data_IF_788600434888
#
_entry.id   IF_788600434888
#
_cell.length_a   1.000
_cell.length_b   1.000
_cell.length_c   1.000
_cell.angle_alpha   90.00
_cell.angle_beta   90.00
_cell.angle_gamma   90.00
#
_symmetry.space_group_name_H-M   'P 1'
#
loop_
_entity.id
_entity.type
_entity.pdbx_description
1 polymer ?
#
# COMPACT_ATOMS: atom_id res chain seq x y z
N UNK A 1 -0.13 -6.33 14.33
CA UNK A 1 0.74 -7.65 13.65
C UNK A 1 2.16 -6.86 13.38
N UNK A 2 2.30 -5.75 13.20
CA UNK A 2 3.82 -5.34 12.94
C UNK A 2 4.58 -4.64 13.99
N UNK A 3 3.70 -4.26 14.73
CA UNK A 3 4.39 -3.12 15.86
C UNK A 3 5.97 -4.04 16.75
N UNK A 4 6.24 -2.66 16.84
CA UNK A 4 7.73 -2.65 17.21
C UNK A 4 8.38 -3.29 18.70
N UNK A 5 7.62 -3.74 19.26
CA UNK A 5 7.68 -4.36 21.07
C UNK A 5 7.16 -5.78 20.61
N UNK A 6 5.81 -5.72 20.81
CA UNK A 6 5.49 -7.02 20.52
C UNK A 6 4.07 -7.84 19.48
N UNK A 7 4.57 -6.95 18.64
CA UNK A 7 3.70 -7.33 17.00
C UNK A 7 4.22 -8.74 16.79
N UNK A 8 3.21 -9.18 16.38
CA UNK A 8 3.41 -11.17 15.37
C UNK A 8 5.10 -11.00 15.05
N UNK A 9 5.05 -9.95 14.17
CA UNK A 9 6.19 -10.08 13.09
C UNK A 9 7.75 -10.05 13.99
N UNK A 10 7.56 -8.86 15.15
CA UNK A 10 8.40 -8.56 16.18
C UNK A 10 8.95 -10.06 16.95
N UNK A 11 7.49 -10.67 17.57
CA UNK A 11 7.68 -12.36 18.16
C UNK A 11 8.38 -12.99 16.92
N UNK A 12 7.72 -13.24 16.05
CA UNK A 12 8.21 -14.14 14.67
C UNK A 12 10.21 -13.88 14.41
N UNK A 13 10.10 -12.68 14.33
CA UNK A 13 11.42 -12.24 14.49
C UNK A 13 12.53 -12.82 15.62
N UNK A 14 12.17 -12.62 16.42
CA UNK A 14 13.16 -12.66 17.94
C UNK A 14 13.12 -14.73 17.45
N UNK A 15 12.13 -15.48 17.71
CA UNK A 15 12.53 -16.66 17.32
C UNK A 15 13.70 -16.64 15.88
N UNK A 16 13.17 -16.22 14.64
CA UNK A 16 13.95 -16.87 13.47
C UNK A 16 14.24 -15.34 12.62
N UNK A 17 15.53 -15.20 13.20
CA UNK A 17 15.88 -13.65 12.30
C UNK A 17 16.05 -14.01 11.32
N UNK A 18 16.43 -14.76 10.45
CA UNK A 18 15.82 -14.67 8.73
C UNK A 18 14.55 -14.64 8.63
N UNK A 19 13.75 -14.17 9.30
CA UNK A 19 12.31 -13.65 8.58
C UNK A 19 12.16 -12.24 7.97
N UNK A 20 11.83 -12.50 7.08
CA UNK A 20 12.06 -11.45 5.92
C UNK A 20 10.42 -10.89 6.15
N UNK A 21 10.20 -9.89 7.29
CA UNK A 21 8.95 -8.86 7.45
C UNK A 21 8.64 -7.93 6.36
N UNK A 22 7.51 -8.38 5.23
CA UNK A 22 7.32 -7.56 4.25
C UNK A 22 6.22 -7.03 5.05
N UNK A 23 6.17 -5.74 4.81
CA UNK A 23 4.66 -4.69 4.69
C UNK A 23 4.65 -4.20 3.51
N UNK A 24 3.16 -4.84 3.02
CA UNK A 24 2.96 -4.36 1.67
C UNK A 24 3.10 -2.85 1.59
N UNK A 25 3.40 -2.46 0.12
CA UNK A 25 4.06 -1.49 -0.27
C UNK A 25 3.04 -0.40 -0.60
N UNK A 26 1.74 -1.19 -1.11
CA UNK A 26 0.58 -0.16 -1.22
C UNK A 26 0.03 0.18 0.23
N UNK A 27 0.11 -0.23 1.40
CA UNK A 27 -0.32 0.02 2.32
C UNK A 27 0.51 1.07 3.20
N UNK A 28 2.32 0.47 3.06
CA UNK A 28 2.86 1.52 3.30
C UNK A 28 2.61 2.97 3.26
N UNK A 29 2.43 3.01 1.86
CA UNK A 29 2.03 4.49 0.67
C UNK A 29 0.64 4.88 1.47
N UNK A 30 -0.16 4.53 1.44
CA UNK A 30 -1.55 4.75 2.12
C UNK A 30 -1.20 5.31 3.49
N UNK A 31 0.00 4.71 4.00
CA UNK A 31 -0.24 5.30 5.73
C UNK A 31 1.05 6.53 5.72
N UNK A 32 1.73 6.53 4.79
CA UNK A 32 2.70 7.75 4.62
C UNK A 32 1.82 9.17 3.79
N UNK A 33 0.56 8.69 3.77
CA UNK A 33 0.23 9.86 2.87
C UNK A 33 -0.87 10.13 4.00
N UNK A 34 -1.37 9.49 4.55
CA UNK A 34 -2.45 9.63 5.91
C UNK A 34 -1.71 10.31 6.99
N UNK A 35 -0.62 9.86 7.62
CA UNK A 35 0.24 10.63 8.37
C UNK A 35 0.84 12.03 8.09
N UNK A 36 1.22 12.68 6.34
CA UNK A 36 1.28 13.42 6.00
C UNK A 36 -0.47 14.55 5.99
N UNK A 37 -0.99 13.95 6.01
CA UNK A 37 -2.80 14.77 5.98
C UNK A 37 -2.58 15.04 6.78
N UNK A 38 -2.53 14.00 8.07
CA UNK A 38 -2.61 14.11 9.95
C UNK A 38 -1.87 15.57 10.09
N UNK A 39 -0.41 15.84 9.47
CA UNK A 39 0.17 16.63 9.91
C UNK A 39 0.11 18.01 9.86
N UNK A 40 -0.81 18.17 8.89
CA UNK A 40 -1.57 19.23 8.33
C UNK A 40 -2.79 19.87 7.95
N UNK A 41 -3.61 20.46 9.21
CA UNK A 41 -4.88 20.58 9.73
C UNK A 41 -5.74 21.28 8.83
N UNK A 42 -4.99 21.67 7.96
CA UNK A 42 -5.88 22.09 6.66
C UNK A 42 -6.11 21.51 6.08
N UNK A 43 -5.38 20.85 5.05
CA UNK A 43 -6.00 19.41 4.42
C UNK A 43 -6.67 18.25 4.84
N UNK A 44 -6.60 17.98 6.46
CA UNK A 44 -7.71 17.43 6.82
C UNK A 44 -9.04 17.83 6.79
N UNK A 45 -9.01 19.40 6.83
CA UNK A 45 -10.32 20.26 6.85
C UNK A 45 -10.48 20.18 5.37
N UNK A 46 -10.10 20.02 4.58
CA UNK A 46 -10.73 20.21 2.80
C UNK A 46 -11.28 18.79 2.81
N UNK A 47 -10.49 17.50 3.21
CA UNK A 47 -11.08 16.63 3.07
C UNK A 47 -12.56 16.07 4.12
N UNK A 48 -12.90 16.55 4.77
CA UNK A 48 -14.00 16.62 5.54
C UNK A 48 -15.20 17.82 4.90
N UNK A 49 -14.68 18.76 3.92
CA UNK A 49 -15.10 19.89 3.32
C UNK A 49 -15.73 18.66 2.32
N UNK A 50 -15.14 18.18 1.22
CA UNK A 50 -15.22 17.42 0.55
C UNK A 50 -16.21 16.09 0.62
N UNK A 51 -16.20 15.44 1.45
CA UNK A 51 -16.96 14.25 2.41
C UNK A 51 -18.40 14.90 2.97
N UNK A 52 -18.46 16.22 2.98
CA UNK A 52 -19.58 16.86 3.59
C UNK A 52 -20.68 17.10 2.21
N UNK A 53 -19.56 17.76 1.27
CA UNK A 53 -19.85 18.22 -0.44
C UNK A 53 -20.95 17.08 -0.73
N UNK A 54 -20.00 15.76 -0.77
CA UNK A 54 -20.59 14.92 -1.30
C UNK A 54 -21.55 14.13 -0.59
N UNK A 55 -21.69 14.45 0.64
CA UNK A 55 -23.04 13.35 1.29
C UNK A 55 -24.27 15.03 1.37
N UNK A 56 -24.35 16.37 1.15
CA UNK A 56 -25.32 17.01 1.15
C UNK A 56 -25.94 16.58 -0.34
N UNK A 57 -25.16 16.08 -1.45
CA UNK A 57 -25.29 15.45 -2.54
C UNK A 57 -26.37 13.98 -2.87
N UNK A 58 -25.71 13.16 -2.11
CA UNK A 58 -25.49 11.53 -1.99
C UNK A 58 -26.76 11.35 -1.28
N UNK A 59 -26.99 11.87 -0.57
CA UNK A 59 -28.03 11.59 0.36
C UNK A 59 -29.78 12.13 0.13
N UNK A 60 -29.51 13.21 -1.06
CA UNK A 60 -30.61 13.94 -1.51
C UNK A 60 -30.91 13.81 -2.81
N UNK A 61 -31.67 13.03 -3.45
CA UNK A 61 -31.90 13.34 -4.61
C UNK A 61 -32.35 14.58 -4.98
N UNK A 62 -33.26 15.10 -4.49
CA UNK A 62 -33.70 16.68 -4.58
C UNK A 62 -32.07 17.42 -4.95
N UNK A 63 -31.38 17.52 -4.03
CA UNK A 63 -29.99 18.46 -3.86
C UNK A 63 -29.58 17.95 -5.11
N UNK A 64 -29.58 16.48 -5.52
CA UNK A 64 -28.70 16.13 -6.61
C UNK A 64 -28.94 15.97 -8.07
N UNK A 65 -30.60 16.13 -8.22
CA UNK A 65 -31.20 16.84 -8.96
C UNK A 65 -30.42 18.09 -9.20
N UNK A 66 -30.55 19.21 -8.57
CA UNK A 66 -30.76 20.22 -8.65
C UNK A 66 -29.02 20.63 -9.44
N UNK A 67 -28.16 19.65 -8.46
CA UNK A 67 -26.80 19.98 -9.35
C UNK A 67 -26.34 19.48 -10.01
N UNK A 68 -27.04 18.30 -10.90
CA UNK A 68 -27.03 17.74 -12.49
C UNK A 68 -27.66 18.70 -13.31
N UNK A 69 -28.40 19.70 -12.67
CA UNK A 69 -29.24 20.44 -13.80
C UNK A 69 -28.50 21.45 -13.81
N UNK A 70 -27.51 22.24 -12.96
CA UNK A 70 -26.75 23.33 -13.13
C UNK A 70 -25.51 22.64 -13.94
N UNK A 71 -24.65 21.44 -13.47
CA UNK A 71 -24.02 21.07 -14.37
C UNK A 71 -24.39 21.25 -16.19
N UNK A 72 -25.40 20.32 -16.65
CA UNK A 72 -25.87 20.65 -17.95
C UNK A 72 -25.54 21.83 -18.19
N UNK A 73 -26.51 22.80 -17.80
CA UNK A 73 -26.55 24.43 -18.11
C UNK A 73 -25.17 24.75 -18.28
N UNK A 74 -24.24 24.91 -17.44
CA UNK A 74 -23.47 25.22 -17.42
C UNK A 74 -22.06 24.62 -18.49
N UNK A 75 -22.46 23.53 -18.83
CA UNK A 75 -21.62 22.52 -20.05
C UNK A 75 -22.28 23.30 -21.55
N UNK A 76 -23.67 23.47 -21.40
CA UNK A 76 -24.30 23.45 -22.40
C UNK A 76 -23.91 25.06 -23.44
N UNK A 77 -23.50 26.03 -22.05
CA UNK A 77 -23.00 27.44 -21.83
C UNK A 77 -21.58 27.51 -22.74
N UNK A 78 -21.07 26.44 -22.31
CA UNK A 78 -19.67 26.75 -22.37
C UNK A 78 -19.39 25.94 -23.76
N UNK A 79 -20.02 25.00 -24.11
CA UNK A 79 -19.48 23.97 -25.36
C UNK A 79 -20.65 24.01 -26.52
N UNK A 80 -21.76 24.89 -26.64
CA UNK A 80 -22.32 25.05 -27.79
C UNK A 80 -22.83 24.02 -28.41
N UNK A 81 -23.64 23.66 -29.60
CA UNK A 81 -24.54 23.47 -30.06
C UNK A 81 -24.14 22.04 -30.56
N UNK A 82 -22.53 22.05 -30.63
CA UNK A 82 -21.67 20.57 -31.29
C UNK A 82 -21.57 19.06 -30.13
N UNK A 83 -22.04 19.26 -28.84
CA UNK A 83 -21.76 18.54 -28.01
C UNK A 83 -22.89 17.20 -27.96
N UNK A 84 -22.32 16.10 -28.54
CA UNK A 84 -23.40 14.54 -28.94
C UNK A 84 -22.36 14.31 -27.53
N UNK A 85 -23.75 14.02 -26.39
CA UNK A 85 -23.54 13.52 -25.08
C UNK A 85 -22.59 14.41 -23.97
N UNK A 86 -23.15 15.38 -23.38
CA UNK A 86 -22.85 16.08 -22.30
C UNK A 86 -23.38 14.88 -20.85
N UNK A 87 -22.36 14.26 -20.57
CA UNK A 87 -22.49 13.22 -19.47
C UNK A 87 -22.45 14.15 -18.05
N UNK A 88 -23.36 14.23 -17.64
CA UNK A 88 -23.58 15.14 -15.93
C UNK A 88 -22.60 13.77 -15.01
N UNK A 89 -21.64 14.16 -14.52
CA UNK A 89 -21.39 12.98 -13.11
C UNK A 89 -21.15 13.64 -11.91
N UNK A 90 -21.60 12.38 -10.90
CA UNK A 90 -21.49 12.83 -9.67
C UNK A 90 -20.29 12.28 -8.71
N UNK A 91 -20.30 13.40 -7.87
CA UNK A 91 -19.13 13.75 -7.28
C UNK A 91 -18.85 12.32 -6.50
N UNK A 92 -17.47 12.32 -5.91
CA UNK A 92 -16.53 11.20 -5.51
C UNK A 92 -16.90 11.58 -4.01
N UNK A 93 -16.79 10.22 -2.95
CA UNK A 93 -16.26 9.96 -1.56
C UNK A 93 -15.17 10.06 -1.46
N UNK A 94 -14.71 11.03 -0.91
CA UNK A 94 -13.41 11.67 -0.20
C UNK A 94 -13.00 10.31 0.63
N UNK A 95 -12.53 9.89 0.71
CA UNK A 95 -11.65 8.70 2.05
C UNK A 95 -10.22 8.70 2.36
N UNK A 96 -10.24 9.21 3.63
CA UNK A 96 -8.85 9.54 4.30
C UNK A 96 -8.00 8.36 4.31
N UNK A 97 -8.43 6.97 3.97
CA UNK A 97 -7.51 5.77 3.94
C UNK A 97 -7.15 5.55 2.95
N UNK A 98 -8.23 5.82 1.53
CA UNK A 98 -8.10 5.47 -0.04
C UNK A 98 -7.77 6.47 -0.63
N UNK A 99 -6.47 6.66 -0.88
CA UNK A 99 -6.22 7.96 -1.57
C UNK A 99 -6.97 8.07 -3.40
N UNK A 100 -6.62 6.98 -3.77
CA UNK A 100 -7.25 7.46 -5.18
C UNK A 100 -8.90 7.73 -5.16
N UNK A 101 -9.65 7.36 -3.99
CA UNK A 101 -10.68 8.01 -4.04
C UNK A 101 -10.63 9.66 -3.45
N UNK A 102 -9.75 10.09 -2.66
CA UNK A 102 -9.42 11.13 -2.52
C UNK A 102 -8.86 12.24 -3.51
N UNK A 103 -8.23 11.42 -4.12
CA UNK A 103 -7.43 12.32 -5.85
C UNK A 103 -9.05 12.18 -6.99
N UNK A 104 -9.71 11.51 -7.27
CA UNK A 104 -11.05 11.25 -7.66
C UNK A 104 -11.93 11.67 -7.13
N UNK A 105 -11.99 12.39 -5.86
CA UNK A 105 -12.93 13.40 -5.52
C UNK A 105 -12.19 15.18 -5.63
N UNK A 106 -10.93 15.16 -5.36
CA UNK A 106 -10.47 16.39 -5.58
C UNK A 106 -10.43 17.03 -7.23
N UNK A 107 -10.49 15.78 -8.06
CA UNK A 107 -10.56 15.98 -9.72
C UNK A 107 -12.11 16.30 -9.81
N UNK A 108 -12.98 15.61 -9.33
CA UNK A 108 -14.43 16.01 -9.55
C UNK A 108 -14.68 17.57 -8.83
N UNK A 109 -14.38 17.79 -7.88
CA UNK A 109 -14.89 19.13 -7.34
C UNK A 109 -13.99 20.13 -7.96
N UNK A 110 -12.84 20.14 -8.14
CA UNK A 110 -12.12 21.31 -9.18
C UNK A 110 -12.79 21.16 -10.81
N UNK A 111 -13.17 20.17 -11.45
CA UNK A 111 -13.73 20.31 -12.47
C UNK A 111 -15.24 20.52 -12.73
N UNK A 112 -15.97 21.08 -11.73
CA UNK A 112 -17.43 21.14 -11.52
C UNK A 112 -17.47 22.52 -10.58
N UNK A 113 -16.47 23.11 -10.06
CA UNK A 113 -16.07 24.42 -9.09
C UNK A 113 -17.65 25.07 -9.14
N UNK A 114 -17.46 25.48 -10.38
CA UNK A 114 -18.24 26.78 -10.44
C UNK A 114 -20.28 25.68 -10.46
N UNK A 115 -19.94 24.98 -10.84
CA UNK A 115 -21.39 24.39 -11.05
C UNK A 115 -21.66 23.97 -9.40
N UNK A 116 -20.95 23.72 -8.57
CA UNK A 116 -21.06 23.72 -7.08
C UNK A 116 -21.38 24.70 -6.53
N UNK A 117 -20.76 26.28 -6.89
CA UNK A 117 -21.11 27.62 -6.48
C UNK A 117 -22.28 27.66 -6.38
N UNK A 118 -22.47 27.50 -7.81
CA UNK A 118 -24.12 28.00 -8.39
C UNK A 118 -25.28 27.06 -7.88
N UNK A 119 -24.94 25.79 -7.50
CA UNK A 119 -25.83 24.97 -6.77
C UNK A 119 -25.86 25.12 -5.48
N UNK A 120 -24.42 25.63 -4.67
CA UNK A 120 -25.20 26.26 -3.12
C UNK A 120 -25.46 27.14 -3.21
N UNK A 121 -25.61 27.98 -4.14
CA UNK A 121 -25.99 29.48 -4.05
C UNK A 121 -27.97 29.37 -4.20
N UNK A 122 -28.26 28.32 -5.06
CA UNK A 122 -29.36 28.41 -4.89
C UNK A 122 -30.15 27.63 -3.73
N UNK A 123 -29.59 26.65 -3.31
CA UNK A 123 -29.86 25.82 -1.86
C UNK A 123 -29.76 26.88 -0.65
N UNK A 124 -28.92 27.28 -0.69
CA UNK A 124 -28.80 29.01 0.50
C UNK A 124 -29.83 30.14 0.34
N UNK A 125 -30.69 29.96 -1.20
CA UNK A 125 -31.82 30.87 -1.19
C UNK A 125 -33.18 30.60 -0.45
N UNK A 126 -32.96 29.00 -0.90
CA UNK A 126 -33.81 28.05 0.07
C UNK A 126 -33.72 27.92 1.40
N UNK A 127 -32.76 28.39 2.16
CA UNK A 127 -32.43 28.47 3.49
C UNK A 127 -32.43 27.26 3.58
N UNK A 128 -30.92 26.67 3.47
CA UNK A 128 -30.46 25.02 3.29
C UNK A 128 -29.05 25.48 4.45
N UNK A 129 -29.02 25.13 5.75
CA UNK A 129 -27.97 25.56 6.43
C UNK A 129 -26.81 24.59 5.98
N UNK A 130 -27.18 23.29 5.58
CA UNK A 130 -25.48 22.71 5.40
C UNK A 130 -24.96 23.47 3.91
N UNK A 131 -25.99 23.72 3.12
CA UNK A 131 -25.10 24.40 1.92
C UNK A 131 -24.85 25.98 2.41
N UNK A 132 -25.44 26.32 3.13
CA UNK A 132 -24.91 27.82 3.63
C UNK A 132 -23.73 27.72 4.32
N UNK A 133 -23.29 26.87 5.08
CA UNK A 133 -22.18 26.67 6.04
C UNK A 133 -20.58 25.98 4.69
N UNK A 134 -21.41 25.35 3.71
CA UNK A 134 -20.46 24.90 2.66
C UNK A 134 -20.16 25.81 1.95
N UNK A 135 -21.09 26.62 1.33
CA UNK A 135 -20.94 27.57 0.32
C UNK A 135 -19.70 28.99 0.94
N UNK A 136 -19.59 29.15 2.38
CA UNK A 136 -18.89 30.32 3.03
C UNK A 136 -17.76 29.54 3.22
N UNK A 137 -17.35 28.19 3.09
CA UNK A 137 -16.08 27.69 3.09
C UNK A 137 -15.74 27.63 1.97
N UNK A 138 -16.21 26.73 0.41
CA UNK A 138 -15.63 26.48 -0.70
C UNK A 138 -15.63 27.98 -1.31
N UNK A 139 -16.19 29.31 -1.18
CA UNK A 139 -15.88 31.06 -1.98
C UNK A 139 -14.35 31.13 -1.10
N UNK A 140 -14.03 30.77 0.01
CA UNK A 140 -12.67 31.43 0.66
C UNK A 140 -11.51 30.72 -0.67
N UNK A 141 -10.37 31.59 -0.72
CA UNK A 141 -9.45 31.50 -1.90
C UNK A 141 -8.27 30.55 -1.11
N UNK A 142 -8.58 30.85 0.23
CA UNK A 142 -7.69 28.99 0.85
C UNK A 142 -8.25 28.29 0.36
N UNK A 143 -9.32 27.68 0.27
CA UNK A 143 -10.44 26.10 -0.02
C UNK A 143 -9.37 26.40 -1.22
N UNK A 144 -10.10 27.24 -2.26
CA UNK A 144 -9.81 27.11 -3.49
C UNK A 144 -8.48 26.76 -4.17
N UNK A 145 -7.45 27.70 -3.27
CA UNK A 145 -5.81 27.36 -3.92
C UNK A 145 -5.50 26.01 -2.95
N UNK A 146 -5.89 25.58 -2.21
CA UNK A 146 -5.78 24.34 -1.36
C UNK A 146 -6.09 23.20 -2.42
N UNK A 147 -7.23 23.19 -2.93
CA UNK A 147 -8.01 22.55 -4.11
C UNK A 147 -7.17 22.58 -5.32
N UNK A 148 -6.52 23.58 -5.78
CA UNK A 148 -5.42 23.01 -6.89
C UNK A 148 -3.96 22.60 -6.76
N UNK A 149 -3.49 23.31 -5.42
CA UNK A 149 -2.56 22.33 -4.68
C UNK A 149 -2.42 20.58 -4.60
N UNK A 150 -4.05 20.31 -4.34
CA UNK A 150 -4.57 18.73 -4.22
C UNK A 150 -4.05 18.15 -5.76
N UNK A 151 -4.68 19.01 -6.57
CA UNK A 151 -5.59 18.46 -7.73
C UNK A 151 -3.75 17.89 -8.15
N UNK A 152 -2.89 18.82 -8.44
CA UNK A 152 -1.24 18.49 -8.90
C UNK A 152 -0.66 17.62 -7.89
N UNK A 153 -0.94 17.49 -6.94
CA UNK A 153 0.11 16.33 -5.84
C UNK A 153 -0.64 15.05 -5.81
N UNK A 154 -2.02 14.68 -6.05
CA UNK A 154 -2.49 13.89 -6.02
C UNK A 154 -2.38 12.64 -7.09
N UNK A 155 -2.59 13.11 -8.28
CA UNK A 155 -1.86 12.68 -9.56
C UNK A 155 -0.69 11.57 -9.00
N UNK A 156 0.40 12.53 -8.64
CA UNK A 156 1.90 11.60 -8.43
C UNK A 156 1.65 10.52 -7.21
N UNK A 157 0.82 10.72 -6.62
CA UNK A 157 0.78 9.29 -5.77
C UNK A 157 -0.02 8.68 -5.73
N UNK A 158 -1.44 8.85 -6.83
CA UNK A 158 -2.49 8.13 -7.21
C UNK A 158 -1.49 7.08 -8.40
N UNK A 159 -0.52 7.67 -9.22
CA UNK A 159 0.23 6.88 -9.77
C UNK A 159 1.04 5.65 -9.60
N UNK A 160 1.90 6.22 -8.46
CA UNK A 160 2.37 5.51 -7.87
C UNK A 160 2.14 4.19 -6.98
N UNK A 161 0.46 4.63 -6.56
CA UNK A 161 -0.13 3.46 -5.61
C UNK A 161 -0.80 2.44 -6.70
N UNK A 162 -0.83 2.85 -7.92
CA UNK A 162 -1.74 2.36 -9.05
C UNK A 162 -0.33 1.02 -9.90
N UNK A 163 1.04 1.89 -9.85
CA UNK A 163 1.93 0.91 -10.27
C UNK A 163 2.16 0.00 -8.99
N UNK A 164 1.85 -0.14 -8.00
CA UNK A 164 2.44 -0.62 -6.79
C UNK A 164 0.88 -1.92 -6.60
N UNK A 165 0.25 -1.47 -7.06
CA UNK A 165 -1.15 -2.45 -7.35
C UNK A 165 -0.66 -3.09 -8.91
N UNK A 166 0.35 -3.21 -9.71
CA UNK A 166 -0.16 -3.93 -10.90
C UNK A 166 0.61 -5.46 -10.06
N UNK A 167 0.38 -6.24 -10.68
CA UNK A 167 0.64 -8.03 -10.76
C UNK A 167 1.68 -8.30 -10.94
N UNK A 168 2.48 -7.27 -11.84
CA UNK A 168 3.95 -7.67 -12.04
C UNK A 168 4.93 -6.97 -11.40
N UNK A 169 4.50 -6.33 -10.41
CA UNK A 169 5.41 -5.21 -10.28
C UNK A 169 7.02 -6.17 -9.57
N UNK A 170 7.84 -5.49 -9.78
CA UNK A 170 8.82 -5.86 -9.65
C UNK A 170 9.89 -5.10 -8.24
N UNK A 171 9.51 -5.70 -7.52
CA UNK A 171 10.57 -5.88 -6.38
C UNK A 171 12.21 -4.80 -6.03
N UNK A 172 12.81 -4.97 -6.90
CA UNK A 172 13.56 -4.35 -7.03
C UNK A 172 13.60 -2.43 -7.92
N UNK A 173 12.17 -2.50 -8.06
CA UNK A 173 11.89 -1.40 -8.94
C UNK A 173 11.53 -0.41 -8.05
N UNK A 174 10.88 -0.98 -6.79
CA UNK A 174 9.92 -0.26 -5.84
C UNK A 174 10.98 1.02 -5.36
N UNK A 175 11.88 1.53 -5.19
CA UNK A 175 13.14 1.96 -4.66
C UNK A 175 12.68 3.34 -6.13
N UNK A 176 13.54 2.84 -6.87
CA UNK A 176 13.14 4.08 -8.15
C UNK A 176 11.87 4.54 -8.17
N UNK A 177 10.91 3.78 -8.44
CA UNK A 177 9.77 4.30 -8.72
C UNK A 177 9.08 5.36 -7.37
N UNK A 178 9.69 4.89 -6.28
CA UNK A 178 9.18 6.03 -5.12
C UNK A 178 10.44 7.29 -5.33
N UNK A 179 11.50 6.85 -5.51
CA UNK A 179 12.48 8.01 -5.90
C UNK A 179 11.77 8.82 -7.37
N UNK A 180 11.69 8.42 -8.15
CA UNK A 180 10.27 9.30 -9.15
C UNK A 180 9.63 10.43 -9.26
N UNK A 181 9.02 9.23 -8.24
CA UNK A 181 7.58 10.03 -7.47
C UNK A 181 8.24 11.36 -6.19
N UNK A 182 9.00 11.32 -5.76
CA UNK A 182 9.57 12.41 -4.75
C UNK A 182 10.30 13.72 -5.60
N UNK A 183 10.48 12.81 -6.49
CA UNK A 183 11.16 14.24 -8.42
C UNK A 183 10.25 14.64 -8.32
N UNK A 184 9.00 13.86 -8.68
CA UNK A 184 8.03 14.69 -9.13
C UNK A 184 7.79 15.74 -8.26
N UNK A 185 7.21 15.33 -7.44
CA UNK A 185 7.01 16.16 -6.34
C UNK A 185 8.05 17.75 -5.95
N UNK A 186 8.79 17.17 -6.17
CA UNK A 186 9.80 18.73 -6.23
C UNK A 186 9.87 19.47 -6.82
N UNK A 187 9.53 18.95 -8.09
CA UNK A 187 9.60 19.59 -9.76
C UNK A 187 8.21 19.98 -9.42
N UNK A 188 7.10 20.03 -8.81
CA UNK A 188 6.00 20.99 -8.43
C UNK A 188 6.54 22.06 -7.88
N UNK A 189 7.48 21.75 -6.71
CA UNK A 189 7.67 22.99 -6.07
C UNK A 189 8.55 23.66 -7.00
N UNK A 190 9.35 23.20 -7.56
CA UNK A 190 10.05 24.53 -8.18
C UNK A 190 9.03 25.44 -9.38
N UNK A 191 8.04 24.73 -10.01
CA UNK A 191 7.88 25.21 -10.59
C UNK A 191 6.41 25.76 -11.16
N UNK A 192 5.92 25.70 -9.71
CA UNK A 192 4.65 26.75 -8.71
C UNK A 192 3.88 26.00 -9.68
N UNK A 193 3.65 24.90 -10.43
CA UNK A 193 2.39 24.47 -10.90
C UNK A 193 1.14 24.52 -10.68
N UNK A 194 0.93 24.64 -9.13
CA UNK A 194 -0.64 24.94 -8.91
C UNK A 194 -1.02 26.35 -8.61
N UNK A 195 0.17 27.55 -8.37
CA UNK A 195 0.36 28.95 -7.60
C UNK A 195 0.06 28.95 -9.58
N UNK A 196 0.87 28.81 -10.44
CA UNK A 196 0.40 29.40 -11.84
C UNK A 196 -0.88 29.11 -12.29
N UNK A 197 -1.38 27.89 -12.05
CA UNK A 197 -2.90 27.47 -12.59
C UNK A 197 -3.98 28.57 -11.66
N UNK A 198 -3.91 28.38 -10.84
CA UNK A 198 -4.40 29.13 -9.79
C UNK A 198 -4.71 30.96 -10.45
N UNK A 199 -3.45 31.34 -10.27
CA UNK A 199 -3.38 32.91 -10.87
C UNK A 199 -4.02 32.83 -12.52
N UNK A 200 -3.63 31.82 -13.53
CA UNK A 200 -4.71 31.94 -14.77
C UNK A 200 -6.23 32.02 -14.44
N UNK A 201 -6.44 31.39 -13.22
CA UNK A 201 -7.86 30.94 -13.51
C UNK A 201 -8.66 32.02 -12.45
N UNK A 202 -8.33 32.17 -11.65
CA UNK A 202 -8.63 33.14 -10.68
C UNK A 202 -9.55 34.45 -10.96
N UNK A 203 -9.56 35.09 -11.95
CA UNK A 203 -10.13 36.04 -12.71
C UNK A 203 -11.48 35.64 -12.99
N UNK A 204 -11.38 34.85 -13.65
CA UNK A 204 -13.16 33.92 -14.03
C UNK A 204 -13.91 33.44 -12.57
N UNK A 205 -13.62 33.08 -11.47
CA UNK A 205 -14.05 32.84 -10.16
C UNK A 205 -14.25 34.31 -9.40
N UNK A 206 -13.25 35.38 -9.86
CA UNK A 206 -13.76 36.49 -8.64
C UNK A 206 -14.65 37.54 -9.42
N UNK A 207 -14.84 37.40 -10.75
CA UNK A 207 -16.04 37.26 -11.73
C UNK A 207 -17.24 37.14 -11.70
N UNK A 208 -17.72 35.68 -11.31
CA UNK A 208 -18.44 34.92 -10.35
C UNK A 208 -18.95 35.58 -9.28
N UNK A 209 -17.73 35.30 -8.13
CA UNK A 209 -17.80 35.30 -6.74
C UNK A 209 -17.23 36.13 -6.04
N UNK A 210 -16.71 37.70 -6.00
CA UNK A 210 -16.33 38.71 -5.43
C UNK A 210 -15.45 38.20 -4.05
N UNK A 211 -15.88 37.14 -3.38
CA UNK A 211 -15.27 36.67 -1.76
C UNK A 211 -13.97 36.28 -2.36
N UNK A 212 -14.28 35.19 -3.27
CA UNK A 212 -13.03 34.80 -3.93
C UNK A 212 -11.75 36.04 -4.74
N UNK A 213 -10.93 36.56 -4.22
CA UNK A 213 -9.76 36.86 -4.10
C UNK A 213 -8.41 36.57 -4.13
N UNK A 214 -7.65 36.72 -4.87
CA UNK A 214 -6.08 36.24 -4.51
C UNK A 214 -5.23 38.20 -4.25
N UNK A 215 -4.39 37.89 -3.28
CA UNK A 215 -3.44 38.85 -2.99
C UNK A 215 -2.77 38.20 -2.30
N UNK A 216 -1.24 39.03 -2.34
CA UNK A 216 -0.03 39.06 -2.64
C UNK A 216 0.55 38.02 -1.28
N UNK A 217 -0.30 38.10 -0.41
CA UNK A 217 -0.38 37.65 1.20
C UNK A 217 -0.97 36.14 1.27
N UNK A 218 -2.14 35.88 0.90
CA UNK A 218 -2.84 34.97 0.50
C UNK A 218 -2.26 33.69 -0.32
N UNK A 219 -1.74 34.63 -1.73
CA UNK A 219 -0.40 33.59 -2.64
C UNK A 219 0.58 33.03 -1.82
N UNK A 220 1.12 33.90 -1.15
CA UNK A 220 2.72 33.09 0.16
C UNK A 220 2.14 32.38 0.97
N UNK A 221 0.75 32.57 1.78
CA UNK A 221 0.29 31.46 2.43
C UNK A 221 -0.25 30.25 1.62
N UNK A 222 -0.51 30.40 0.65
CA UNK A 222 -0.94 29.18 -0.10
C UNK A 222 0.57 28.52 -1.18
N UNK A 223 1.81 29.15 -0.88
CA UNK A 223 2.74 28.53 -1.16
C UNK A 223 3.57 28.38 -0.03
N UNK A 224 4.03 28.65 1.19
CA UNK A 224 3.90 27.87 2.48
C UNK A 224 3.06 26.58 2.51
N UNK A 225 1.57 26.13 2.49
CA UNK A 225 0.91 25.25 2.57
C UNK A 225 1.53 24.18 1.56
N UNK A 226 1.88 24.94 0.39
CA UNK A 226 2.01 24.03 -0.80
C UNK A 226 3.86 23.31 -0.63
N UNK A 227 4.48 24.13 -0.06
CA UNK A 227 5.96 23.49 0.73
C UNK A 227 5.79 22.84 1.61
N UNK A 228 4.94 23.00 2.80
CA UNK A 228 4.89 21.77 3.20
C UNK A 228 3.93 20.80 3.59
N UNK A 229 3.19 21.14 2.60
CA UNK A 229 2.62 19.54 2.35
C UNK A 229 3.33 18.62 1.46
N UNK A 230 4.15 19.32 0.38
CA UNK A 230 5.29 18.11 -0.16
C UNK A 230 6.26 17.58 0.73
N UNK A 231 7.10 18.73 1.50
CA UNK A 231 8.13 18.41 2.07
C UNK A 231 7.38 17.02 3.57
N UNK A 232 5.90 17.00 3.99
CA UNK A 232 5.55 16.36 4.92
C UNK A 232 5.54 15.11 3.78
N UNK A 233 4.97 15.24 2.45
CA UNK A 233 5.10 13.67 1.82
C UNK A 233 6.06 12.98 1.61
N UNK A 234 6.55 13.80 1.27
CA UNK A 234 8.72 13.46 0.88
C UNK A 234 9.11 12.83 1.88
N UNK A 235 8.79 13.40 3.48
CA UNK A 235 9.39 13.09 5.08
C UNK A 235 8.89 11.97 4.71
N UNK A 236 7.48 11.87 5.46
CA UNK A 236 6.61 10.46 5.70
C UNK A 236 6.60 9.06 4.79
N UNK A 237 7.04 9.49 3.46
CA UNK A 237 7.20 8.40 1.98
C UNK A 237 8.65 7.65 2.79
N UNK A 238 9.65 8.93 3.00
CA UNK A 238 10.77 8.19 2.92
C UNK A 238 11.36 7.63 4.49
N UNK A 239 10.80 8.21 5.17
CA UNK A 239 10.38 7.20 6.81
C UNK A 239 9.75 5.81 6.68
N UNK A 240 8.92 5.85 6.12
CA UNK A 240 8.11 4.82 5.88
C UNK A 240 8.70 3.78 5.35
N UNK A 241 9.62 3.99 4.02
CA UNK A 241 10.25 3.17 3.51
C UNK A 241 11.59 3.10 3.56
N UNK A 242 12.38 3.66 4.38
CA UNK A 242 13.59 3.75 4.83
C UNK A 242 14.12 2.36 5.43
N UNK A 243 13.11 1.66 5.74
CA UNK A 243 13.47 -0.05 6.34
C UNK A 243 12.95 -1.08 5.12
N UNK A 244 12.68 -0.82 3.97
CA UNK A 244 12.82 -1.36 3.08
C UNK A 244 13.75 -2.42 2.52
N UNK A 245 13.78 -3.43 3.22
CA UNK A 245 14.84 -4.43 3.70
C UNK A 245 15.88 -4.62 2.37
N UNK A 246 17.05 -4.15 2.73
CA UNK A 246 18.68 -4.20 1.56
C UNK A 246 18.52 -5.42 0.91
N UNK A 247 18.03 -6.90 1.68
CA UNK A 247 17.36 -7.60 1.54
C UNK A 247 16.50 -8.30 -0.17
N UNK A 248 15.21 -7.25 0.30
CA UNK A 248 14.79 -7.69 -0.75
C UNK A 248 15.22 -7.11 -1.90
N UNK A 249 15.27 -5.43 -1.58
CA UNK A 249 16.17 -5.16 -3.05
C UNK A 249 17.65 -6.03 -3.60
N UNK A 250 18.20 -6.89 -2.97
CA UNK A 250 18.99 -7.37 -3.21
C UNK A 250 18.55 -8.82 -3.98
N UNK A 251 17.30 -9.40 -3.72
CA UNK A 251 16.17 -10.46 -4.23
C UNK A 251 16.17 -10.20 -6.10
N UNK A 252 16.24 -8.65 -6.19
CA UNK A 252 16.31 -8.06 -7.52
C UNK A 252 17.90 -9.01 -8.47
N UNK A 253 18.42 -9.58 -8.11
CA UNK A 253 19.49 -10.55 -8.69
C UNK A 253 19.00 -11.61 -9.61
N UNK A 254 17.94 -11.76 -9.41
CA UNK A 254 16.99 -13.29 -9.88
C UNK A 254 16.42 -12.54 -11.07
N UNK A 255 16.23 -11.12 -11.21
CA UNK A 255 15.61 -10.92 -12.55
C UNK A 255 16.65 -10.88 -13.63
N UNK A 256 16.58 -11.84 -14.80
CA UNK A 256 17.64 -12.64 -15.40
C UNK A 256 17.59 -11.40 -16.83
N UNK A 257 16.81 -10.57 -17.01
CA UNK A 257 16.96 -9.38 -18.14
C UNK A 257 18.21 -8.52 -17.22
N UNK A 258 18.37 -8.18 -16.58
CA UNK A 258 19.38 -7.56 -15.63
C UNK A 258 20.59 -8.01 -15.86
N UNK A 259 21.15 -9.44 -15.86
CA UNK A 259 22.19 -10.15 -15.73
C UNK A 259 22.91 -9.38 -17.38
N UNK A 260 24.62 -9.08 -17.20
CA UNK A 260 24.72 -8.69 -18.30
C UNK A 260 25.04 -9.71 -18.91
N UNK A 261 25.98 -9.88 -20.31
CA UNK A 261 26.09 -10.66 -21.40
C UNK A 261 27.47 -11.02 -21.18
N UNK A 262 28.14 -12.22 -21.54
CA UNK A 262 29.06 -12.93 -20.84
C UNK A 262 30.53 -11.79 -21.43
N UNK A 263 30.40 -11.16 -22.38
CA UNK A 263 31.30 -10.08 -23.38
C UNK A 263 31.21 -8.47 -22.75
N UNK A 264 30.14 -8.60 -22.04
CA UNK A 264 30.17 -6.72 -21.21
C UNK A 264 30.44 -6.65 -20.14
N UNK A 265 31.21 -5.40 -19.67
CA UNK A 265 31.61 -4.98 -18.46
C UNK A 265 31.14 -5.45 -17.51
N UNK A 266 31.47 -5.30 -16.02
CA UNK A 266 30.91 -6.17 -15.27
C UNK A 266 30.08 -6.97 -14.76
N UNK A 267 30.03 -7.95 -16.10
CA UNK A 267 29.12 -9.38 -15.60
C UNK A 267 30.21 -10.06 -14.53
N UNK A 268 31.50 -9.84 -14.44
CA UNK A 268 32.18 -10.82 -13.38
C UNK A 268 31.66 -10.66 -12.06
N UNK A 269 31.37 -9.20 -11.82
CA UNK A 269 31.14 -8.89 -10.44
C UNK A 269 29.71 -8.45 -10.77
N UNK A 270 28.97 -8.67 -11.59
CA UNK A 270 27.39 -8.70 -11.05
C UNK A 270 26.84 -9.28 -9.93
N UNK A 271 25.62 -9.06 -9.40
CA UNK A 271 25.19 -9.77 -8.26
C UNK A 271 25.82 -9.76 -7.36
N UNK A 272 27.27 -9.90 -6.86
CA UNK A 272 28.21 -9.95 -6.04
C UNK A 272 28.09 -9.71 -4.48
N UNK A 273 28.05 -8.46 -4.54
CA UNK A 273 27.26 -7.03 -3.52
C UNK A 273 25.83 -7.85 -2.62
N UNK A 274 25.12 -7.66 -3.64
CA UNK A 274 23.42 -8.72 -3.52
C UNK A 274 23.84 -9.97 -2.76
N UNK A 275 24.15 -10.89 -3.44
CA UNK A 275 25.06 -12.00 -2.35
C UNK A 275 25.53 -11.85 -1.11
N UNK A 276 25.80 -11.20 -0.80
CA UNK A 276 26.80 -10.29 0.28
C UNK A 276 25.79 -10.12 1.16
N UNK A 277 24.56 -9.40 0.60
CA UNK A 277 23.52 -8.69 1.79
C UNK A 277 22.74 -10.24 2.06
N UNK A 278 22.89 -10.88 0.94
CA UNK A 278 21.55 -12.03 0.94
C UNK A 278 22.63 -13.37 2.00
N UNK A 279 23.13 -13.09 1.89
CA UNK A 279 24.36 -14.45 2.52
C UNK A 279 24.32 -13.97 3.53
N UNK A 280 24.19 -12.45 4.04
CA UNK A 280 24.49 -12.10 5.87
C UNK A 280 23.47 -12.37 6.53
N UNK A 281 22.07 -12.14 5.50
CA UNK A 281 20.81 -12.03 6.32
C UNK A 281 20.42 -13.69 6.34
N UNK A 282 20.51 -15.20 5.91
CA UNK A 282 20.43 -16.19 5.78
C UNK A 282 21.23 -16.76 6.95
N UNK A 283 22.62 -16.33 6.85
CA UNK A 283 23.40 -16.95 7.68
C UNK A 283 23.75 -16.04 8.98
N UNK A 284 22.80 -15.32 9.00
CA UNK A 284 23.42 -14.14 10.48
C UNK A 284 23.52 -14.96 11.99
N UNK A 285 23.03 -16.21 12.21
CA UNK A 285 23.29 -16.93 13.16
C UNK A 285 24.40 -18.23 12.93
N UNK A 286 25.34 -18.31 11.97
CA UNK A 286 26.06 -18.64 11.73
C UNK A 286 27.73 -18.36 12.40
N UNK A 287 28.31 -19.21 12.73
CA UNK A 287 29.40 -19.22 13.06
C UNK A 287 30.73 -18.28 11.71
N UNK A 288 31.05 -16.91 12.94
CA UNK A 288 31.98 -16.01 11.32
C UNK A 288 32.44 -17.12 10.39
N UNK A 289 33.25 -18.22 10.99
CA UNK A 289 33.98 -18.71 9.82
C UNK A 289 33.28 -19.60 8.95
N UNK A 290 32.11 -20.03 9.55
CA UNK A 290 30.78 -21.39 8.63
C UNK A 290 30.16 -19.79 7.70
N UNK A 291 29.99 -19.18 8.42
CA UNK A 291 29.18 -17.87 7.70
C UNK A 291 30.05 -17.71 6.15
N UNK A 292 31.24 -17.01 6.52
CA UNK A 292 32.40 -16.98 5.25
C UNK A 292 32.24 -18.20 4.46
N UNK A 293 32.52 -19.59 4.39
CA UNK A 293 32.17 -20.52 3.85
C UNK A 293 31.14 -20.70 3.15
N UNK A 294 29.94 -20.38 3.89
CA UNK A 294 28.69 -20.03 2.92
C UNK A 294 28.84 -19.36 1.64
N UNK A 295 29.01 -18.01 2.62
CA UNK A 295 29.11 -16.84 1.68
C UNK A 295 30.01 -16.87 0.48
N UNK A 296 30.74 -17.12 0.68
CA UNK A 296 32.27 -17.51 -0.82
C UNK A 296 31.49 -18.89 -1.66
N UNK A 297 30.82 -19.91 -0.89
CA UNK A 297 30.25 -20.80 -1.80
C UNK A 297 28.67 -19.80 -2.86
N UNK A 298 28.47 -19.61 -2.29
CA UNK A 298 26.84 -19.07 -2.19
C UNK A 298 27.51 -17.64 -3.81
N UNK A 299 28.65 -17.03 -3.70
CA UNK A 299 29.41 -16.37 -4.48
C UNK A 299 29.73 -17.73 -5.73
N UNK A 300 30.26 -18.55 -5.24
CA UNK A 300 30.53 -19.66 -6.73
C UNK A 300 29.97 -19.67 -7.11
N UNK A 301 28.67 -20.22 -6.56
CA UNK A 301 27.50 -21.04 -7.42
C UNK A 301 26.82 -19.69 -7.88
N UNK A 302 26.55 -18.47 -7.49
CA UNK A 302 26.01 -16.92 -8.50
C UNK A 302 26.94 -17.42 -9.77
N UNK A 303 28.13 -17.04 -10.00
CA UNK A 303 28.78 -16.97 -10.60
C UNK A 303 28.97 -17.93 -12.01
N UNK A 304 28.61 -19.31 -11.22
CA UNK A 304 28.23 -20.28 -12.72
C UNK A 304 26.80 -20.44 -12.80
N UNK A 305 25.93 -19.55 -12.26
CA UNK A 305 24.47 -19.46 -12.37
C UNK A 305 24.32 -18.37 -13.49
N UNK A 306 25.09 -17.46 -13.42
CA UNK A 306 25.40 -15.90 -14.58
C UNK A 306 25.17 -16.89 -16.07
N UNK A 307 26.31 -17.64 -16.08
CA UNK A 307 26.54 -18.44 -17.16
C UNK A 307 25.24 -19.19 -17.67
N UNK A 308 24.51 -20.30 -16.89
CA UNK A 308 23.55 -20.80 -17.09
C UNK A 308 22.29 -19.85 -17.82
N UNK A 309 22.27 -18.69 -16.49
CA UNK A 309 21.30 -18.04 -16.86
C UNK A 309 21.23 -17.27 -18.46
N UNK A 310 22.94 -16.80 -18.59
CA UNK A 310 22.83 -16.38 -20.45
C UNK A 310 22.65 -16.67 -21.33
N UNK A 311 23.47 -18.61 -21.24
CA UNK A 311 23.81 -19.61 -22.23
C UNK A 311 21.87 -20.12 -22.51
N UNK A 312 21.85 -20.21 -21.18
CA UNK A 312 20.08 -21.54 -21.52
C UNK A 312 18.89 -20.51 -21.19
N UNK A 313 18.83 -20.16 -20.36
CA UNK A 313 17.86 -19.97 -19.63
C UNK A 313 17.26 -18.40 -20.09
N UNK A 314 17.77 -17.21 -20.90
CA UNK A 314 17.33 -16.39 -21.19
C UNK A 314 16.84 -16.46 -22.82
N UNK A 315 17.81 -16.91 -23.55
CA UNK A 315 16.90 -17.94 -24.98
C UNK A 315 15.37 -18.48 -24.98
N UNK A 316 15.05 -18.78 -23.86
CA UNK A 316 13.77 -19.50 -23.56
C UNK A 316 12.51 -19.26 -22.46
N UNK A 317 13.28 -17.66 -22.22
CA UNK A 317 12.05 -16.80 -21.53
C UNK A 317 11.13 -16.46 -22.42
N UNK A 318 9.92 -17.39 -22.54
CA UNK A 318 8.33 -17.03 -22.76
C UNK A 318 8.30 -15.50 -22.99
N UNK A 319 8.05 -15.27 -23.92
CA UNK A 319 7.47 -14.24 -24.71
C UNK A 319 6.64 -12.81 -24.22
N UNK A 320 5.35 -13.73 -23.70
CA UNK A 320 4.70 -13.29 -22.63
C UNK A 320 4.71 -12.87 -21.14
N UNK A 321 5.99 -13.56 -21.01
CA UNK A 321 7.13 -13.84 -19.61
C UNK A 321 8.06 -12.52 -19.78
N UNK A 322 8.36 -12.44 -20.67
CA UNK A 322 9.76 -11.14 -21.38
C UNK A 322 9.23 -10.16 -21.29
N UNK A 323 8.01 -9.57 -22.27
CA UNK A 323 7.17 -8.33 -22.21
C UNK A 323 6.47 -7.95 -20.81
N UNK A 324 6.23 -9.08 -20.29
CA UNK A 324 5.34 -8.43 -19.39
C UNK A 324 3.96 -8.44 -19.36
N UNK A 325 3.01 -9.53 -20.07
CA UNK A 325 1.96 -9.15 -20.57
C UNK A 325 1.29 -10.81 -19.75
N UNK A 326 2.47 -11.35 -19.78
CA UNK A 326 1.94 -12.76 -18.87
C UNK A 326 0.88 -12.69 -17.44
N UNK A 327 -0.01 -13.32 -17.38
CA UNK A 327 -1.07 -12.78 -16.17
C UNK A 327 -0.77 -13.78 -15.13
N UNK A 328 0.10 -14.92 -14.89
CA UNK A 328 0.28 -15.59 -14.39
C UNK A 328 2.00 -15.42 -13.75
N UNK A 329 3.19 -15.51 -14.24
CA UNK A 329 4.08 -15.44 -13.78
C UNK A 329 5.01 -13.73 -14.52
N UNK A 330 5.48 -13.13 -13.07
CA UNK A 330 6.73 -12.21 -13.98
C UNK A 330 7.97 -12.97 -14.32
N UNK A 331 8.67 -11.98 -15.10
CA UNK A 331 10.05 -12.74 -15.75
C UNK A 331 11.06 -13.60 -14.27
N UNK A 332 10.67 -12.26 -13.14
CA UNK A 332 11.53 -13.17 -11.78
C UNK A 332 11.29 -14.54 -11.15
N UNK A 333 10.04 -14.27 -10.98
CA UNK A 333 9.18 -15.56 -10.89
C UNK A 333 9.35 -16.63 -11.72
N UNK A 334 9.92 -16.53 -12.98
CA UNK A 334 9.94 -17.72 -14.11
C UNK A 334 11.37 -18.35 -13.69
N UNK A 335 12.14 -16.78 -13.42
CA UNK A 335 13.44 -17.50 -13.44
C UNK A 335 13.66 -18.75 -12.20
N UNK A 336 12.86 -18.29 -10.66
CA UNK A 336 12.93 -18.62 -9.52
C UNK A 336 12.62 -20.01 -9.53
N UNK A 337 11.39 -20.27 -10.39
CA UNK A 337 10.54 -21.34 -10.82
C UNK A 337 11.67 -22.32 -11.55
N UNK A 338 12.43 -22.13 -12.51
CA UNK A 338 13.28 -22.98 -13.29
C UNK A 338 14.24 -23.70 -12.06
N UNK A 339 14.74 -22.76 -11.11
CA UNK A 339 15.94 -23.08 -9.80
C UNK A 339 15.56 -23.71 -9.37
N UNK A 340 13.96 -23.87 -9.10
CA UNK A 340 13.45 -25.04 -8.12
C UNK A 340 12.71 -26.06 -8.29
N UNK A 341 12.23 -25.75 -9.88
CA UNK A 341 12.05 -27.12 -10.83
C UNK A 341 12.56 -28.36 -11.30
N UNK A 342 13.76 -27.99 -11.35
CA UNK A 342 15.01 -28.65 -11.63
C UNK A 342 15.70 -29.78 -10.89
N UNK A 343 15.26 -31.08 -10.67
CA UNK A 343 16.00 -31.57 -9.73
C UNK A 343 17.43 -31.56 -9.73
N UNK A 344 18.13 -31.46 -10.93
CA UNK A 344 19.43 -31.42 -11.21
C UNK A 344 20.26 -29.94 -10.59
N UNK A 345 19.65 -28.92 -10.30
CA UNK A 345 20.30 -27.95 -10.13
C UNK A 345 20.24 -28.10 -8.66
N UNK A 346 19.47 -28.56 -7.92
CA UNK A 346 20.16 -29.12 -6.55
C UNK A 346 21.61 -29.32 -5.98
N UNK A 347 22.11 -30.05 -6.87
CA UNK A 347 23.40 -30.46 -7.35
C UNK A 347 24.34 -29.49 -7.28
N UNK A 348 23.46 -28.47 -8.34
CA UNK A 348 24.48 -27.55 -8.84
C UNK A 348 24.60 -25.92 -7.94
N UNK A 349 23.65 -25.97 -7.33
CA UNK A 349 23.27 -24.83 -6.88
C UNK A 349 22.50 -25.07 -5.06
N UNK A 350 22.68 -25.99 -4.39
CA UNK A 350 22.59 -25.93 -2.98
C UNK A 350 22.29 -24.63 -2.00
N UNK A 351 23.17 -23.99 -2.40
CA UNK A 351 22.94 -22.49 -1.30
C UNK A 351 21.96 -21.46 -2.32
N UNK A 352 21.91 -21.64 -3.39
CA UNK A 352 20.97 -20.29 -4.23
C UNK A 352 19.55 -20.85 -4.27
N UNK A 353 19.05 -22.34 -4.18
CA UNK A 353 18.05 -22.66 -3.72
C UNK A 353 17.21 -22.41 -2.58
N UNK A 354 17.11 -22.49 -1.84
CA UNK A 354 16.76 -21.87 0.11
C UNK A 354 16.45 -20.52 -0.28
N UNK A 355 17.24 -19.41 -1.22
CA UNK A 355 16.71 -18.56 -1.32
C UNK A 355 15.64 -18.06 -2.36
N UNK A 356 15.84 -18.76 -3.22
CA UNK A 356 14.65 -18.73 -4.34
C UNK A 356 13.31 -19.24 -3.83
N UNK A 357 13.29 -20.15 -2.87
CA UNK A 357 12.27 -20.96 -2.21
C UNK A 357 11.60 -19.79 -1.41
N UNK A 358 12.25 -19.02 -0.94
CA UNK A 358 12.43 -18.01 0.24
C UNK A 358 11.42 -16.91 -0.38
N UNK A 359 12.50 -16.69 -1.57
CA UNK A 359 11.81 -15.37 -2.19
C UNK A 359 10.58 -15.62 -3.23
N UNK A 360 10.26 -16.43 -3.83
CA UNK A 360 9.00 -17.50 -4.53
C UNK A 360 7.95 -16.96 -3.28
N UNK A 361 8.18 -16.95 -2.23
CA UNK A 361 6.81 -16.72 -1.32
C UNK A 361 6.73 -15.93 -0.32
N UNK A 362 7.59 -15.09 -0.66
CA UNK A 362 7.36 -13.54 -0.32
C UNK A 362 5.93 -13.00 -0.71
N UNK A 363 4.85 -12.63 0.24
CA UNK A 363 4.11 -11.77 -1.11
C UNK A 363 4.48 -10.11 -0.89
N UNK A 364 4.36 -10.31 -2.01
CA UNK A 364 5.48 -8.28 -2.54
C UNK A 364 4.64 -7.58 -2.93
N UNK A 365 3.13 -8.43 -3.31
CA UNK A 365 2.80 -7.57 -4.88
C UNK A 365 0.95 -8.01 -4.45
N UNK A 366 0.70 -7.28 -3.25
CA UNK A 366 -0.86 -7.68 -2.82
C UNK A 366 -0.84 -6.32 -2.33
N UNK A 367 -2.06 -6.01 -3.42
CA UNK A 367 -3.21 -5.24 -2.76
C UNK A 367 -4.48 -5.80 -2.15
N UNK A 368 -3.79 -6.14 -0.72
CA UNK A 368 -4.00 -7.81 -0.12
C UNK A 368 -5.45 -7.69 0.85
N UNK A 369 -5.45 -6.19 1.25
CA UNK A 369 -6.12 -5.79 2.43
C UNK A 369 -8.10 -6.09 1.85
N UNK A 370 -8.11 -6.77 0.47
CA UNK A 370 -9.32 -7.05 0.18
C UNK A 370 -9.62 -8.30 -0.65
N UNK A 371 -8.93 -9.18 -0.58
CA UNK A 371 -8.77 -10.24 -1.00
C UNK A 371 -8.05 -11.47 -1.31
N UNK A 372 -7.44 -11.82 0.22
CA UNK A 372 -7.50 -13.57 0.42
C UNK A 372 -6.17 -14.38 0.09
N UNK A 373 -5.50 -14.61 1.19
CA UNK A 373 -3.63 -14.75 1.04
C UNK A 373 -3.24 -15.54 0.21
N UNK A 374 -3.07 -15.14 -0.60
CA UNK A 374 -2.31 -16.18 -1.38
C UNK A 374 -1.02 -15.77 -2.27
N UNK A 375 0.02 -15.90 -2.20
CA UNK A 375 1.56 -15.95 -2.99
C UNK A 375 0.99 -15.89 -4.27
N UNK A 376 1.91 -15.43 -5.49
CA UNK A 376 0.99 -14.90 -6.59
C UNK A 376 1.41 -16.06 -7.99
N UNK A 377 2.00 -17.14 -7.20
CA UNK A 377 2.44 -18.09 -8.09
C UNK A 377 2.07 -19.28 -7.51
N UNK A 378 1.42 -20.24 -7.73
CA UNK A 378 0.70 -21.84 -7.54
C UNK A 378 1.99 -22.32 -6.54
N UNK A 379 3.15 -22.30 -7.25
CA UNK A 379 3.93 -22.96 -6.68
C UNK A 379 4.55 -22.57 -5.14
N UNK A 380 4.79 -20.98 -5.30
CA UNK A 380 4.52 -19.79 -3.76
C UNK A 380 3.71 -20.62 -2.69
N UNK A 381 2.31 -21.18 -3.44
CA UNK A 381 1.23 -21.56 -2.63
C UNK A 381 1.69 -22.90 -2.06
N UNK A 382 2.08 -23.64 -2.88
CA UNK A 382 2.21 -25.13 -2.59
C UNK A 382 3.27 -25.34 -2.02
N UNK A 383 4.45 -24.41 -1.87
CA UNK A 383 5.81 -24.42 -0.68
C UNK A 383 5.11 -23.81 0.50
N UNK A 384 4.30 -22.95 0.29
CA UNK A 384 3.75 -22.38 1.97
C UNK A 384 2.78 -23.36 2.77
N UNK A 385 2.31 -24.39 1.26
CA UNK A 385 0.85 -25.59 1.93
C UNK A 385 1.73 -26.30 2.49
N UNK A 386 3.09 -27.27 2.11
CA UNK A 386 3.88 -27.90 1.98
C UNK A 386 4.13 -27.57 3.51
N UNK A 387 5.33 -26.18 3.70
CA UNK A 387 5.54 -26.10 4.66
C UNK A 387 4.66 -26.27 5.85
N UNK A 388 3.46 -25.65 6.20
CA UNK A 388 2.01 -25.36 6.54
C UNK A 388 1.51 -26.93 7.33
N UNK A 389 1.70 -27.70 6.17
CA UNK A 389 1.59 -29.45 6.53
C UNK A 389 2.57 -30.02 7.66
N UNK A 390 3.80 -29.91 7.28
CA UNK A 390 4.64 -30.26 7.66
C UNK A 390 4.86 -29.80 9.63
N UNK A 391 4.33 -28.15 9.15
CA UNK A 391 4.08 -27.78 10.89
C UNK A 391 3.05 -28.40 11.58
N UNK A 392 1.75 -28.45 10.64
CA UNK A 392 0.86 -29.23 11.65
C UNK A 392 1.35 -30.32 11.97
N UNK A 393 1.56 -31.57 11.33
CA UNK A 393 2.13 -32.70 11.23
C UNK A 393 3.12 -32.85 12.60
N UNK A 394 4.14 -31.68 13.25
CA UNK A 394 4.68 -31.64 13.85
C UNK A 394 4.45 -31.01 15.36
N UNK A 395 2.64 -30.89 15.46
CA UNK A 395 2.50 -30.35 16.40
C UNK A 395 1.24 -31.51 17.87
N UNK A 396 2.02 -32.11 18.18
CA UNK A 396 1.13 -32.52 19.54
C UNK A 396 0.19 -31.27 20.18
N UNK A 397 -0.99 -31.21 19.79
CA UNK A 397 -1.82 -30.29 20.68
C UNK A 397 -2.37 -31.07 21.78
N UNK A 398 -2.27 -29.93 22.73
CA UNK A 398 -3.14 -29.63 23.77
C UNK A 398 -4.39 -29.41 23.65
N UNK A 399 -5.62 -29.90 23.61
CA UNK A 399 -6.71 -29.01 23.06
C UNK A 399 -6.83 -28.13 24.00
N UNK A 400 -7.12 -27.22 23.63
CA UNK A 400 -7.69 -25.50 24.22
C UNK A 400 -9.18 -26.11 25.03
N UNK A 401 -9.30 -26.04 26.31
CA UNK A 401 -10.24 -26.26 27.06
C UNK A 401 -11.80 -25.35 26.51
N UNK A 402 -12.76 -25.67 25.90
CA UNK A 402 -13.70 -24.89 25.50
C UNK A 402 -14.33 -23.93 26.70
N UNK A 403 -14.32 -22.72 26.46
CA UNK A 403 -14.71 -21.69 27.52
C UNK A 403 -16.39 -22.09 27.57
N UNK A 404 -16.49 -22.89 28.03
CA UNK A 404 -18.66 -23.13 28.95
C UNK A 404 -19.21 -21.42 28.60
N UNK A 405 -19.86 -21.05 26.96
CA UNK A 405 -21.04 -20.23 27.42
C UNK A 405 -21.59 -20.49 28.55
N UNK A 406 -21.54 -20.26 30.04
CA UNK A 406 -22.42 -19.01 30.88
C UNK A 406 -23.69 -19.09 29.61
N UNK A 407 -24.77 -20.04 30.25
CA UNK A 407 -26.36 -19.62 29.95
C UNK A 407 -26.95 -19.25 31.44
N UNK A 408 -27.05 -17.93 31.57
CA UNK A 408 -27.96 -17.53 32.60
C UNK A 408 -29.25 -16.50 32.64
N UNK A 409 -30.25 -16.57 31.45
CA UNK A 409 -31.22 -15.54 31.67
C UNK A 409 -31.75 -15.85 33.24
N UNK A 410 -31.69 -14.65 33.80
CA UNK A 410 -33.00 -13.95 34.67
C UNK A 410 -33.27 -12.50 34.66
N UNK A 411 -33.91 -11.39 34.45
CA UNK A 411 -34.18 -10.03 34.39
C UNK A 411 -34.50 -9.77 36.22
N UNK A 412 -34.24 -8.72 36.51
CA UNK A 412 -34.64 -7.65 37.59
C UNK A 412 -34.28 -6.25 37.01
N UNK A 413 -35.43 -5.54 37.43
CA UNK A 413 -35.26 -4.32 37.07
C UNK A 413 -35.20 -3.12 38.38
N UNK A 414 -34.78 -2.06 38.27
CA UNK A 414 -35.04 -0.97 39.37
C UNK A 414 -33.65 -0.61 39.83
N UNK A 415 -32.99 0.69 39.84
CA UNK A 415 -33.85 2.32 39.16
C UNK A 415 -32.53 2.93 38.78
N UNK A 416 -33.04 4.15 38.03
CA UNK A 416 -32.26 5.56 38.07
C UNK A 416 -32.11 6.54 39.25
N UNK A 417 -30.96 6.15 39.34
CA UNK A 417 -30.26 7.89 40.76
C UNK A 417 -29.47 8.63 39.88
N UNK A 418 -30.04 9.76 39.26
CA UNK A 418 -29.36 11.15 38.68
C UNK A 418 -28.32 11.61 40.04
N UNK A 419 -27.06 11.80 40.14
CA UNK A 419 -26.29 12.83 40.45
C UNK A 419 -25.29 13.31 39.59
N UNK A 420 -25.53 14.24 39.26
CA UNK A 420 -24.39 15.04 38.65
C UNK A 420 -23.57 15.08 39.33
N UNK A 421 -22.15 14.86 39.22
CA UNK A 421 -20.57 15.35 39.20
C UNK A 421 -20.13 15.42 37.80
N UNK A 422 -19.64 16.58 37.33
CA UNK A 422 -18.55 16.83 36.19
C UNK A 422 -17.16 16.86 36.82
N UNK A 423 -16.22 15.63 36.63
CA UNK A 423 -15.09 16.25 37.06
C UNK A 423 -14.19 15.15 35.70
N UNK A 424 -13.55 15.67 34.99
CA UNK A 424 -12.82 15.45 34.06
C UNK A 424 -11.46 14.95 34.61
N UNK A 425 -11.52 13.79 34.03
CA UNK A 425 -9.82 13.04 34.62
C UNK A 425 -9.55 12.11 33.38
N UNK A 426 -8.36 11.73 32.98
CA UNK A 426 -7.77 10.87 32.34
C UNK A 426 -8.09 9.55 32.29
N UNK A 427 -8.62 8.62 31.38
CA UNK A 427 -8.24 7.17 31.14
C UNK A 427 -7.13 6.57 31.47
N UNK A 428 -6.53 6.69 32.72
CA UNK A 428 -4.99 5.90 33.15
C UNK A 428 -5.27 4.44 32.73
N UNK A 429 -4.88 4.05 32.56
CA UNK A 429 -3.97 2.34 32.26
C UNK A 429 -4.58 1.99 33.54
N UNK A 430 -5.52 1.15 33.87
CA UNK A 430 -5.57 0.23 35.19
C UNK A 430 -5.20 -0.92 34.44
N UNK A 431 -3.71 -1.61 35.21
CA UNK A 431 -3.30 -2.88 34.94
C UNK A 431 -4.00 -3.61 35.99
N UNK A 432 -4.87 -4.38 35.21
CA UNK A 432 -4.64 -6.01 35.91
C UNK A 432 -4.32 -7.11 35.60
N UNK A 433 -3.90 -7.84 36.47
CA UNK A 433 -2.36 -8.32 36.25
C UNK A 433 -3.48 -9.90 35.53
N UNK A 434 -2.68 -10.37 34.02
CA UNK A 434 -2.96 -11.41 33.90
C UNK A 434 -4.32 -11.94 33.13
N UNK A 435 -4.88 -12.26 31.75
CA UNK A 435 -4.16 -13.10 30.81
C UNK A 435 -3.24 -12.91 29.61
N UNK A 436 -2.48 -11.78 29.30
CA UNK A 436 -1.92 -11.21 28.08
C UNK A 436 -0.88 -12.10 28.65
N UNK A 437 0.02 -11.77 29.60
CA UNK A 437 1.82 -13.16 29.95
C UNK A 437 1.55 -15.04 29.31
N UNK A 438 0.21 -14.91 29.19
CA UNK A 438 -0.25 -16.59 29.02
C UNK A 438 -0.20 -16.61 27.65
N UNK A 439 -0.65 -15.78 27.02
CA UNK A 439 -0.62 -15.74 25.11
C UNK A 439 0.50 -15.25 24.39
N UNK A 440 1.20 -14.33 25.29
CA UNK A 440 2.22 -14.09 24.34
C UNK A 440 3.18 -15.28 24.34
N UNK A 441 3.17 -15.97 25.55
CA UNK A 441 4.34 -17.12 26.08
C UNK A 441 3.94 -18.34 25.14
N UNK A 442 2.63 -18.60 25.08
CA UNK A 442 1.83 -19.38 24.20
C UNK A 442 1.93 -19.29 22.81
N UNK A 443 1.98 -18.32 22.32
CA UNK A 443 2.78 -17.66 20.85
C UNK A 443 3.89 -17.47 20.64
N UNK A 444 4.70 -17.48 21.40
CA UNK A 444 6.09 -17.47 21.37
C UNK A 444 6.44 -19.00 21.39
N UNK A 445 5.72 -20.21 22.29
CA UNK A 445 6.24 -21.63 21.99
C UNK A 445 5.44 -22.12 20.73
N UNK A 446 4.49 -21.48 20.21
CA UNK A 446 4.03 -22.19 19.03
C UNK A 446 5.20 -21.58 17.73
N UNK A 447 5.64 -20.27 17.70
CA UNK A 447 6.76 -19.49 16.78
C UNK A 447 8.09 -20.61 16.83
N UNK A 448 8.56 -21.20 17.94
CA UNK A 448 9.86 -21.90 18.17
C UNK A 448 9.54 -23.27 17.71
N UNK A 449 8.32 -23.63 17.77
CA UNK A 449 7.85 -24.70 17.00
C UNK A 449 8.06 -25.03 15.47
N UNK A 450 7.33 -23.74 14.85
CA UNK A 450 7.15 -23.68 13.32
C UNK A 450 8.87 -23.66 12.92
N UNK A 451 9.87 -23.45 13.81
CA UNK A 451 11.09 -22.81 13.32
C UNK A 451 12.03 -24.07 12.92
N UNK A 452 11.47 -25.44 14.28
CA UNK A 452 12.40 -26.12 14.10
C UNK A 452 11.88 -27.32 13.10
N UNK A 453 10.32 -27.43 12.67
CA UNK A 453 9.90 -27.41 11.52
C UNK A 453 10.65 -27.02 10.29
N UNK A 454 10.66 -25.75 9.71
CA UNK A 454 11.04 -25.09 9.17
C UNK A 454 12.69 -25.33 8.28
N UNK A 455 13.78 -26.17 9.24
CA UNK A 455 14.71 -26.31 9.27
C UNK A 455 14.64 -28.16 8.69
N UNK A 456 15.10 -27.82 7.39
CA UNK A 456 14.83 -29.07 6.50
C UNK A 456 15.69 -30.08 6.82
N UNK A 457 15.63 -31.48 7.36
CA UNK A 457 16.12 -32.78 7.15
C UNK A 457 15.04 -33.29 6.21
N UNK A 458 15.72 -34.05 5.39
CA UNK A 458 15.20 -34.76 3.94
C UNK A 458 14.14 -35.55 4.48
N UNK A 459 13.13 -36.30 4.15
CA UNK A 459 12.94 -37.44 4.14
C UNK A 459 11.28 -37.90 3.32
N UNK A 460 11.44 -38.94 2.16
CA UNK A 460 10.41 -39.23 1.22
C UNK A 460 8.75 -39.16 1.63
N UNK A 461 8.01 -39.18 0.69
CA UNK A 461 7.05 -40.50 0.25
C UNK A 461 4.90 -39.55 0.58
N UNK A 462 4.82 -39.95 -0.34
CA UNK A 462 3.44 -40.18 -0.63
C UNK A 462 2.05 -39.55 -0.25
N UNK A 463 1.54 -39.26 -1.47
CA UNK A 463 0.13 -39.51 -1.95
C UNK A 463 -1.19 -39.05 -1.68
N UNK A 464 -2.10 -38.77 -2.58
CA UNK A 464 -3.19 -38.62 -2.61
C UNK A 464 -4.35 -36.78 -2.79
N UNK A 465 -4.41 -36.45 -3.99
CA UNK A 465 -5.53 -36.34 -4.52
C UNK A 465 -6.29 -36.05 -3.61
N UNK A 466 -7.23 -34.74 -3.30
CA UNK A 466 -8.49 -34.47 -3.96
C UNK A 466 -8.76 -33.03 -4.66
N UNK A 467 -9.26 -32.31 -5.63
CA UNK A 467 -10.20 -30.63 -5.70
C UNK A 467 -11.84 -30.71 -4.87
N UNK A 468 -11.69 -29.68 -4.55
CA UNK A 468 -13.02 -28.93 -5.42
C UNK A 468 -13.14 -27.93 -4.83
N UNK A 469 -13.23 -27.16 -6.41
CA UNK A 469 -14.03 -25.65 -6.55
C UNK A 469 -14.00 -24.90 -5.37
N UNK A 470 -14.38 -23.58 -5.35
CA UNK A 470 -14.69 -22.53 -6.45
C UNK A 470 -16.18 -22.12 -5.88
N UNK A 471 -16.70 -21.14 -4.97
CA UNK A 471 -17.79 -20.43 -5.90
C UNK A 471 -17.92 -19.28 -4.42
N UNK A 472 -17.63 -18.26 -5.12
CA UNK A 472 -18.79 -16.64 -4.43
C UNK A 472 -17.87 -15.51 -3.91
N UNK A 473 -17.60 -14.95 -4.92
CA UNK A 473 -17.45 -13.45 -5.40
C UNK A 473 -18.99 -13.22 -5.45
N UNK A 474 -19.36 -11.93 -4.56
CA UNK A 474 -19.62 -10.35 -4.66
C UNK A 474 -20.29 -9.73 -3.48
N UNK A 475 -19.13 -8.94 -2.81
CA UNK A 475 -19.82 -8.27 -1.96
C UNK A 475 -18.37 -7.29 -1.50
N UNK A 476 -17.95 -5.73 -2.19
CA UNK A 476 -17.41 -5.11 -1.26
C UNK A 476 -16.06 -4.08 -2.06
#
# INVERSE_FOLDING_TARGET
>A
MVGKRAGVATLLKAENPSLINVHCVCHRLALSCTDSNESINYIKTIETLLRQLWQLFENSPKKMAVYLKTQKQLKEISMGEKATKIVSKRLKKACRTRWLSLEASVRAVHGDYEAILHTLSILDQSRDAAATGLMKKMKSIKFLGTLYIMRDILPVLADLSKHFQKDSLLIFLISASINLAKDKLKKLLEEETPMQSLQTDIDSFSDMCAEIKLNNKELKELQSLFEKYVNALINNITRRFEDSSDVLAALGIFYPLSVPLQNQPGFKEYGIAQINILADHFHQLDEPETKTRKTEKMQSEWQSFKYHINDVLKPVIPEDVRDGSSKSLNTTEWLLLQLLRNPTFENFYPSLIPIAAAAVAIPITNAWPERGATPESKEGQTIIKAAVDSWLKAKNRRKVAKVNKISGACGVVVKETLNDNVISQDASVQTEENPVIVEAQEVLSEVRQAMKVMAIENENDSDFEDESDFEDDCCW
#
